data_IF_776686159599
#
_entry.id   IF_776686159599
#
_cell.length_a   1.000
_cell.length_b   1.000
_cell.length_c   1.000
_cell.angle_alpha   90.00
_cell.angle_beta   90.00
_cell.angle_gamma   90.00
#
_symmetry.space_group_name_H-M   'P 1'
#
loop_
_entity.id
_entity.type
_entity.pdbx_description
1 polymer ?
#
# COMPACT_ATOMS: atom_id res chain seq x y z
N UNK A 1 13.15 24.26 6.51
CA UNK A 1 13.83 23.57 5.61
C UNK A 1 13.07 22.58 4.44
N UNK A 2 13.45 22.72 2.99
CA UNK A 2 12.57 21.91 2.37
C UNK A 2 12.69 20.21 2.49
N UNK A 3 13.95 19.94 2.75
CA UNK A 3 13.89 18.03 3.80
C UNK A 3 12.69 18.11 4.84
N UNK A 4 12.86 18.94 5.45
CA UNK A 4 11.28 18.55 6.47
C UNK A 4 10.72 18.27 5.66
N UNK A 5 9.96 19.29 4.78
CA UNK A 5 9.05 19.07 4.66
C UNK A 5 8.47 18.05 3.39
N UNK A 6 9.71 17.95 2.79
CA UNK A 6 9.87 16.71 1.70
C UNK A 6 9.42 15.21 2.91
N UNK A 7 9.82 15.16 4.12
CA UNK A 7 9.28 14.00 5.24
C UNK A 7 8.27 14.16 5.59
N UNK A 8 7.48 15.24 5.69
CA UNK A 8 6.21 15.27 6.48
C UNK A 8 5.03 14.56 5.51
N UNK A 9 5.54 15.26 4.01
CA UNK A 9 4.31 14.55 2.80
C UNK A 9 5.12 13.49 2.42
N UNK A 10 6.20 12.64 2.44
CA UNK A 10 6.68 11.35 2.68
C UNK A 10 5.85 10.30 3.69
N UNK A 11 6.08 10.94 4.88
CA UNK A 11 5.48 9.92 5.95
C UNK A 11 4.01 9.87 6.13
N UNK A 12 3.30 11.30 5.60
CA UNK A 12 1.83 10.87 5.40
C UNK A 12 1.54 9.96 4.17
N UNK A 13 2.15 9.14 3.39
CA UNK A 13 2.01 8.40 2.57
C UNK A 13 2.42 7.02 3.26
N UNK A 14 3.82 6.98 3.57
CA UNK A 14 4.34 5.47 3.88
C UNK A 14 3.26 5.24 4.91
N UNK A 15 2.70 5.82 6.03
CA UNK A 15 2.04 4.84 7.19
C UNK A 15 1.10 4.35 6.49
N UNK A 16 0.26 5.05 5.71
CA UNK A 16 -1.37 4.76 5.01
C UNK A 16 -0.46 3.15 4.30
N UNK A 17 0.56 3.20 3.56
CA UNK A 17 1.11 2.17 2.19
C UNK A 17 1.30 0.92 3.11
N UNK A 18 2.07 1.11 4.54
CA UNK A 18 2.63 -0.07 4.84
C UNK A 18 1.01 -0.62 5.96
N UNK A 19 0.22 -0.01 6.39
CA UNK A 19 -0.85 -0.52 6.99
C UNK A 19 -1.78 -1.08 6.13
N UNK A 20 -2.15 -0.57 4.95
CA UNK A 20 -2.95 -1.43 3.84
C UNK A 20 -2.34 -2.28 3.25
N UNK A 21 -1.17 -2.37 2.90
CA UNK A 21 -0.52 -3.60 2.84
C UNK A 21 -0.38 -4.69 3.35
N UNK A 22 -0.16 -4.65 4.79
CA UNK A 22 -0.88 -5.72 5.68
C UNK A 22 -2.25 -5.91 5.70
N UNK A 23 -3.22 -5.06 5.55
CA UNK A 23 -4.33 -5.46 5.54
C UNK A 23 -5.08 -5.85 4.26
N UNK A 24 -4.10 -5.83 3.19
CA UNK A 24 -4.26 -6.65 1.80
C UNK A 24 -4.02 -8.16 2.21
N UNK A 25 -2.96 -8.27 2.69
CA UNK A 25 -1.96 -9.69 2.62
C UNK A 25 -3.39 -10.11 4.12
N UNK A 26 -3.66 -9.38 5.08
CA UNK A 26 -4.41 -10.37 6.01
C UNK A 26 -6.29 -10.68 5.76
N UNK A 27 -6.03 -10.28 4.85
CA UNK A 27 -7.88 -9.88 3.88
C UNK A 27 -7.97 -11.47 2.86
N UNK A 28 -6.89 -11.63 2.71
CA UNK A 28 -6.47 -12.40 1.53
C UNK A 28 -6.44 -11.93 0.14
N UNK A 29 -6.28 -10.81 -0.15
CA UNK A 29 -7.01 -10.10 -1.24
C UNK A 29 -5.23 -10.52 -2.27
N UNK A 30 -4.76 -10.47 -1.52
CA UNK A 30 -3.32 -11.55 -1.72
C UNK A 30 -2.34 -11.89 -1.52
N UNK A 31 -1.46 -13.00 -1.98
CA UNK A 31 -0.88 -13.94 -0.96
C UNK A 31 0.50 -14.13 -1.51
N UNK A 32 1.54 -14.82 -0.62
CA UNK A 32 3.12 -15.22 -1.38
C UNK A 32 2.84 -16.64 -1.40
N UNK A 33 2.98 -16.91 -2.93
CA UNK A 33 2.90 -18.60 -3.00
C UNK A 33 3.78 -19.38 -2.94
N UNK A 34 3.96 -21.02 -3.15
CA UNK A 34 5.10 -21.46 -2.58
C UNK A 34 6.45 -21.08 -3.91
N UNK A 35 6.28 -20.50 -4.52
CA UNK A 35 7.48 -20.53 -5.93
C UNK A 35 8.02 -18.97 -5.34
N UNK A 36 7.24 -18.13 -4.33
CA UNK A 36 7.47 -16.59 -3.47
C UNK A 36 6.86 -15.41 -4.95
N UNK A 37 6.28 -15.77 -5.64
CA UNK A 37 5.73 -15.06 -6.69
C UNK A 37 4.00 -14.50 -5.43
N UNK A 38 3.55 -12.91 -6.26
CA UNK A 38 2.77 -12.51 -5.60
C UNK A 38 1.49 -12.46 -6.49
N UNK A 39 0.26 -13.19 -5.78
CA UNK A 39 -0.32 -13.70 -6.62
C UNK A 39 -2.26 -13.35 -5.72
N UNK A 40 -2.62 -12.88 -6.96
CA UNK A 40 -4.20 -12.63 -6.27
C UNK A 40 -5.21 -13.89 -5.16
N UNK A 41 -6.20 -13.64 -5.18
CA UNK A 41 -7.41 -14.22 -4.44
C UNK A 41 -7.69 -15.79 -5.52
N UNK A 42 -7.49 -15.65 -6.36
CA UNK A 42 -8.17 -16.53 -7.09
C UNK A 42 -6.67 -17.55 -7.57
N UNK A 43 -5.36 -17.35 -6.82
CA UNK A 43 -3.96 -17.83 -7.52
C UNK A 43 -3.26 -16.83 -8.40
N UNK A 44 -4.13 -16.35 -9.60
CA UNK A 44 -3.40 -15.70 -10.38
C UNK A 44 -1.94 -14.90 -10.41
N UNK A 45 -0.78 -14.99 -10.78
CA UNK A 45 0.25 -14.44 -10.69
C UNK A 45 0.11 -12.85 -11.20
N UNK A 46 0.69 -12.15 -10.38
CA UNK A 46 0.45 -10.47 -10.21
C UNK A 46 1.88 -10.13 -10.29
N UNK A 47 2.32 -8.64 -10.99
CA UNK A 47 3.44 -8.00 -10.90
C UNK A 47 3.17 -6.89 -9.89
N UNK A 48 2.07 -7.01 -9.27
CA UNK A 48 2.15 -5.63 -8.05
C UNK A 48 0.77 -5.32 -7.90
N UNK A 49 0.61 -4.88 -6.92
CA UNK A 49 -1.13 -4.75 -6.26
C UNK A 49 -1.04 -2.88 -5.98
N UNK A 50 -2.00 -2.64 -6.91
CA UNK A 50 -2.46 -1.05 -6.68
C UNK A 50 -2.95 -0.55 -5.90
N UNK A 51 -2.22 -0.01 -5.00
CA UNK A 51 -2.98 0.57 -3.87
C UNK A 51 -3.24 2.60 -3.90
N UNK A 52 -2.85 3.14 -4.74
CA UNK A 52 -2.85 4.34 -4.77
C UNK A 52 -4.03 4.64 -4.52
N UNK A 53 -5.21 4.69 -5.14
CA UNK A 53 -7.04 5.47 -4.42
C UNK A 53 -6.87 5.34 -3.27
N UNK A 54 -6.56 3.95 -2.90
CA UNK A 54 -6.52 3.63 -1.04
C UNK A 54 -6.18 4.94 -0.23
N UNK A 55 -4.55 4.79 -1.15
CA UNK A 55 -3.78 5.76 -0.48
C UNK A 55 -4.40 7.34 -0.40
N UNK A 56 -4.43 7.53 -1.51
CA UNK A 56 -4.90 8.99 -2.00
C UNK A 56 -6.46 9.30 -0.89
N UNK A 57 -7.10 8.24 -0.90
CA UNK A 57 -7.93 8.63 -0.06
C UNK A 57 -7.92 8.71 1.87
N UNK A 58 -6.78 7.99 2.16
CA UNK A 58 -6.04 8.19 3.34
C UNK A 58 -5.31 9.29 3.53
N UNK A 59 -5.19 9.89 2.66
CA UNK A 59 -4.03 11.32 2.85
C UNK A 59 -4.58 12.25 2.16
N UNK A 60 -5.86 12.15 1.48
CA UNK A 60 -7.15 13.04 1.31
C UNK A 60 -7.59 13.74 2.70
N UNK A 61 -7.88 13.13 3.42
CA UNK A 61 -8.49 13.17 4.43
C UNK A 61 -7.42 14.42 5.82
N UNK A 62 -6.21 14.21 4.95
CA UNK A 62 -5.13 14.82 5.82
C UNK A 62 -4.62 16.58 5.40
N UNK A 63 -4.99 16.58 4.14
CA UNK A 63 -4.10 17.44 3.22
C UNK A 63 -5.52 18.87 3.10
N UNK A 64 -6.42 18.77 3.76
CA UNK A 64 -7.51 19.77 4.29
C UNK A 64 -7.68 20.61 5.10
#
# INVERSE_FOLDING_TARGET
SLFRLIRQYGLAREFPLITSTIKTFSQGKIRVNSEKQIVDAEGGAINGYNLTDEINEAVGGVIL
#
